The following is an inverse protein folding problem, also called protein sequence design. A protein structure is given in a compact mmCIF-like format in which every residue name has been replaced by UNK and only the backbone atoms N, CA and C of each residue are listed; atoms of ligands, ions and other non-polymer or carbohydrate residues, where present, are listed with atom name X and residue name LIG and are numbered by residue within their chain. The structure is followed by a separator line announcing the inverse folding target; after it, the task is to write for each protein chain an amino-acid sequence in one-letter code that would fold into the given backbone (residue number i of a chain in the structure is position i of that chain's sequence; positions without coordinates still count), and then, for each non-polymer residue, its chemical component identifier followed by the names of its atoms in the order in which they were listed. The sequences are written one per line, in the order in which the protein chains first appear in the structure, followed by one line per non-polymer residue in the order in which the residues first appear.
data_IF_311611846051
#
_entry.id   IF_311611846051
#
_cell.length_a   1.000
_cell.length_b   1.000
_cell.length_c   1.000
_cell.angle_alpha   90.00
_cell.angle_beta   90.00
_cell.angle_gamma   90.00
#
_symmetry.space_group_name_H-M   'P 1'
#
loop_
_entity.id
_entity.type
_entity.pdbx_description
1 polymer ?
#
# COMPACT_ATOMS: atom_id res chain seq x y z
N UNK A 1 -16.76 3.33 -14.06
CA UNK A 1 -17.70 2.56 -13.36
C UNK A 1 -17.45 1.70 -12.53
N UNK A 2 -17.48 -0.02 -13.15
CA UNK A 2 -17.39 -1.13 -12.45
C UNK A 2 -15.81 -1.28 -11.52
N UNK A 3 -14.77 -0.84 -12.48
CA UNK A 3 -13.66 -0.91 -11.57
C UNK A 3 -13.24 0.33 -10.61
N UNK A 4 -14.13 0.95 -10.36
CA UNK A 4 -14.20 2.31 -9.78
C UNK A 4 -13.21 3.42 -10.29
N UNK A 5 -12.95 3.11 -11.28
CA UNK A 5 -12.45 4.68 -11.80
C UNK A 5 -13.00 5.53 -12.82
N UNK A 6 -12.77 6.63 -12.59
CA UNK A 6 -13.08 8.00 -13.19
C UNK A 6 -12.72 8.02 -14.54
N UNK A 7 -13.97 8.06 -15.84
CA UNK A 7 -13.48 8.15 -17.41
C UNK A 7 -13.92 9.68 -17.93
N UNK A 8 -13.37 9.99 -18.57
CA UNK A 8 -13.73 11.20 -19.66
C UNK A 8 -13.62 10.48 -20.81
N UNK A 9 -14.89 11.07 -21.48
CA UNK A 9 -14.91 10.88 -23.09
C UNK A 9 -14.18 11.94 -23.98
N UNK A 10 -13.45 12.69 -23.40
CA UNK A 10 -12.93 13.98 -24.16
C UNK A 10 -11.70 14.15 -24.33
N UNK A 11 -11.10 12.89 -24.79
CA UNK A 11 -9.55 12.69 -24.70
C UNK A 11 -8.65 12.90 -25.68
N UNK A 12 -8.03 13.85 -25.91
CA UNK A 12 -6.98 13.84 -26.63
C UNK A 12 -6.10 12.73 -27.37
N UNK A 13 -5.80 12.24 -27.99
CA UNK A 13 -4.38 11.06 -28.43
C UNK A 13 -3.21 11.33 -27.37
N UNK A 14 -3.43 10.45 -26.43
CA UNK A 14 -2.02 9.92 -25.43
C UNK A 14 -2.82 10.39 -24.22
N UNK A 15 -4.10 10.73 -24.03
CA UNK A 15 -4.46 10.94 -22.54
C UNK A 15 -5.42 9.88 -22.44
N UNK A 16 -5.23 9.33 -21.34
CA UNK A 16 -5.71 8.00 -20.72
C UNK A 16 -7.21 8.14 -20.64
N UNK A 17 -8.42 8.00 -21.42
CA UNK A 17 -10.19 7.96 -21.18
C UNK A 17 -10.35 7.37 -19.45
N UNK A 18 -9.64 6.29 -18.95
CA UNK A 18 -10.03 6.05 -18.17
C UNK A 18 -9.05 6.14 -16.66
N UNK A 19 -9.17 6.68 -15.88
CA UNK A 19 -7.66 6.93 -14.66
C UNK A 19 -8.41 6.56 -12.75
N UNK A 20 -7.73 6.15 -12.52
CA UNK A 20 -7.85 6.08 -10.44
C UNK A 20 -7.99 7.52 -10.04
N UNK A 21 -9.03 7.67 -9.61
CA UNK A 21 -9.60 8.69 -8.40
C UNK A 21 -8.60 8.35 -7.38
N UNK A 22 -8.20 9.68 -7.24
CA UNK A 22 -6.91 10.15 -5.97
C UNK A 22 -7.54 10.00 -4.41
N UNK A 23 -8.58 9.43 -4.27
CA UNK A 23 -9.53 9.23 -3.37
C UNK A 23 -9.71 7.93 -3.50
N UNK A 24 -9.32 6.69 -4.09
CA UNK A 24 -9.81 5.63 -4.03
C UNK A 24 -8.34 4.54 -4.03
N UNK A 25 -8.23 3.77 -3.95
CA UNK A 25 -7.16 2.37 -3.95
C UNK A 25 -5.75 2.53 -3.00
N UNK A 26 -5.05 2.21 -3.04
CA UNK A 26 -3.94 2.16 -2.51
C UNK A 26 -3.94 1.31 -1.09
N UNK A 27 -2.83 1.93 -0.32
CA UNK A 27 -2.90 1.39 1.21
C UNK A 27 -2.59 2.02 2.33
N UNK A 28 -2.89 2.01 3.66
CA UNK A 28 -2.79 2.68 4.69
C UNK A 28 -1.68 2.57 5.55
N UNK A 29 -0.55 3.58 5.87
CA UNK A 29 0.01 3.02 7.29
C UNK A 29 -1.20 2.41 8.83
N UNK A 30 -0.92 0.96 8.62
CA UNK A 30 -1.83 0.54 10.22
C UNK A 30 -1.14 0.88 11.50
N UNK A 31 0.29 0.68 11.88
CA UNK A 31 1.35 1.11 12.66
C UNK A 31 2.24 1.91 12.73
N UNK A 32 2.67 2.18 13.54
CA UNK A 32 4.26 3.32 13.50
C UNK A 32 5.43 2.45 12.89
N UNK A 33 5.96 3.06 12.14
CA UNK A 33 7.19 2.55 11.20
C UNK A 33 8.12 1.75 12.83
N UNK A 34 8.48 0.46 12.31
CA UNK A 34 9.12 -0.37 13.30
C UNK A 34 10.47 -0.66 13.19
N UNK A 35 11.58 0.34 13.41
CA UNK A 35 12.56 -0.23 13.62
C UNK A 35 13.27 -1.09 13.78
N UNK A 36 14.00 -2.34 12.71
CA UNK A 36 14.69 -3.37 13.34
C UNK A 36 16.29 -2.92 13.73
N UNK A 37 17.05 -2.07 12.60
CA UNK A 37 18.20 -1.62 13.00
C UNK A 37 18.20 0.21 12.50
N UNK A 38 19.13 0.53 12.90
CA UNK A 38 19.68 2.08 12.24
C UNK A 38 19.33 2.25 10.84
N UNK A 39 19.48 0.54 10.21
CA UNK A 39 19.70 0.41 8.27
C UNK A 39 18.72 0.33 8.51
N UNK A 40 17.53 -0.44 9.22
CA UNK A 40 16.36 -1.18 8.59
C UNK A 40 15.18 -0.84 9.11
N UNK A 41 14.32 -0.23 8.68
CA UNK A 41 12.37 -0.35 8.93
C UNK A 41 11.54 -0.76 8.59
N UNK A 42 10.41 -1.42 8.85
CA UNK A 42 9.64 -2.00 8.10
C UNK A 42 8.16 -1.04 8.45
N UNK A 43 7.72 -1.01 7.33
CA UNK A 43 5.91 -0.30 7.54
C UNK A 43 5.48 -1.66 7.69
N UNK A 44 3.96 -1.53 8.27
CA UNK A 44 3.18 -2.13 7.83
C UNK A 44 1.79 -1.40 7.44
N UNK A 45 1.58 -1.92 5.95
CA UNK A 45 0.56 -1.21 5.32
C UNK A 45 -0.96 -2.25 5.20
N UNK A 46 -2.14 -1.62 5.23
CA UNK A 46 -3.15 -2.57 5.30
C UNK A 46 -4.11 -1.70 3.78
N UNK A 47 -4.59 -2.67 3.13
CA UNK A 47 -5.22 -1.94 1.83
C UNK A 47 -6.20 -1.09 1.65
N UNK A 48 -6.55 0.03 1.69
CA UNK A 48 -7.85 1.01 1.33
C UNK A 48 -8.76 0.12 0.89
N UNK A 49 -9.58 -0.76 1.32
CA UNK A 49 -11.01 -1.06 0.83
C UNK A 49 -11.99 0.13 0.53
N UNK A 50 -12.20 0.21 -0.49
CA UNK A 50 -13.28 1.23 -0.99
C UNK A 50 -14.47 1.68 -0.21
N UNK A 51 -14.83 0.87 0.56
CA UNK A 51 -16.32 0.42 1.13
C UNK A 51 -16.69 2.22 1.60
N UNK A 52 -17.58 2.85 1.17
CA UNK A 52 -18.16 4.30 1.50
C UNK A 52 -18.47 3.75 3.10
N UNK A 53 -18.23 4.63 4.03
CA UNK A 53 -18.45 4.63 5.83
C UNK A 53 -19.79 4.97 5.75
N UNK A 54 -20.37 3.58 5.86
CA UNK A 54 -22.12 3.63 6.20
C UNK A 54 -22.18 3.27 7.86
N UNK A 55 -22.41 4.22 8.42
CA UNK A 55 -22.81 3.66 9.95
C UNK A 55 -24.18 3.89 9.42
N UNK A 56 -24.39 2.10 9.79
CA UNK A 56 -26.02 1.83 9.94
C UNK A 56 -26.36 0.92 10.84
N UNK A 57 -26.79 1.41 12.58
CA UNK A 57 -27.07 0.01 13.53
C UNK A 57 -28.15 -0.76 12.70
N UNK A 58 -28.08 -1.32 13.16
CA UNK A 58 -28.94 -2.57 12.85
C UNK A 58 -29.55 -3.58 13.68
N UNK A 59 -30.60 -3.52 14.01
CA UNK A 59 -31.49 -4.51 15.21
C UNK A 59 -31.64 -6.13 14.32
N UNK A 60 -31.14 -6.89 15.92
CA UNK A 60 -31.04 -8.28 16.07
C UNK A 60 -31.56 -9.50 15.51
N UNK A 61 -32.35 -9.96 14.90
CA UNK A 61 -33.15 -10.84 14.72
C UNK A 61 -33.35 -11.49 13.24
N UNK A 62 -33.19 -10.71 12.25
CA UNK A 62 -32.89 -10.65 10.47
C UNK A 62 -31.34 -11.38 10.40
N UNK A 63 -30.33 -12.22 11.21
CA UNK A 63 -29.41 -12.04 10.81
C UNK A 63 -28.82 -13.84 10.76
N UNK A 64 -29.48 -14.43 10.49
CA UNK A 64 -29.21 -16.12 10.37
C UNK A 64 -28.90 -16.12 8.99
N UNK A 65 -30.41 -16.18 8.39
CA UNK A 65 -30.40 -16.57 7.06
C UNK A 65 -29.76 -15.28 5.99
N UNK A 66 -28.94 -13.80 6.47
CA UNK A 66 -28.92 -12.86 5.98
C UNK A 66 -26.97 -13.45 5.92
N UNK A 67 -26.48 -13.79 6.65
CA UNK A 67 -24.95 -14.16 7.09
C UNK A 67 -24.66 -15.05 5.54
N UNK A 68 -25.06 -16.16 4.89
CA UNK A 68 -24.01 -16.81 4.19
C UNK A 68 -24.48 -15.94 2.61
N UNK A 69 -25.75 -15.16 2.67
CA UNK A 69 -25.62 -14.45 1.20
C UNK A 69 -24.72 -13.30 1.48
N UNK A 70 -24.36 -12.42 2.95
CA UNK A 70 -23.83 -11.41 3.32
C UNK A 70 -22.53 -11.75 2.85
N UNK A 71 -21.78 -13.16 3.32
CA UNK A 71 -20.69 -13.49 3.44
C UNK A 71 -20.08 -13.36 1.77
N UNK A 72 -21.05 -14.01 1.12
CA UNK A 72 -20.62 -13.55 -0.79
C UNK A 72 -21.17 -12.16 -1.00
N UNK A 73 -21.75 -11.61 -0.47
CA UNK A 73 -21.83 -9.98 -0.72
C UNK A 73 -20.71 -8.90 -0.14
N UNK A 74 -20.32 -9.35 1.02
CA UNK A 74 -19.37 -8.71 1.65
C UNK A 74 -18.11 -9.26 0.99
N UNK A 75 -17.94 -10.15 0.53
CA UNK A 75 -16.56 -10.29 -0.18
C UNK A 75 -16.17 -9.47 -1.29
N UNK A 76 -17.51 -9.61 -2.31
CA UNK A 76 -17.65 -9.01 -3.32
C UNK A 76 -17.95 -7.14 -2.96
N UNK A 77 -18.01 -6.95 -2.05
CA UNK A 77 -18.29 -5.51 -1.44
C UNK A 77 -16.81 -4.72 -0.51
N UNK A 78 -16.22 -5.56 -0.53
CA UNK A 78 -14.40 -5.60 0.24
C UNK A 78 -13.52 -5.43 -1.48
N UNK A 79 -13.93 -5.77 -2.49
CA UNK A 79 -13.53 -5.76 -3.57
C UNK A 79 -13.59 -4.65 -4.69
N UNK A 80 -14.11 -3.27 -4.04
CA UNK A 80 -14.89 -2.35 -5.14
C UNK A 80 -14.02 -1.91 -5.85
N UNK A 81 -12.53 -2.06 -5.40
CA UNK A 81 -11.67 -1.61 -6.56
C UNK A 81 -10.75 -2.56 -6.48
N UNK A 82 -11.23 -4.01 -6.87
CA UNK A 82 -10.14 -4.78 -7.53
C UNK A 82 -10.23 -4.38 -9.19
N UNK A 83 -8.93 -4.45 -9.45
CA UNK A 83 -8.66 -4.28 -10.75
C UNK A 83 -8.81 -5.82 -11.75
N UNK A 84 -8.01 -6.25 -10.93
CA UNK A 84 -8.07 -8.04 -11.88
C UNK A 84 -8.27 -9.10 -10.49
N UNK A 85 -8.64 -9.02 -9.13
CA UNK A 85 -8.50 -9.76 -8.78
C UNK A 85 -7.58 -10.09 -7.59
N UNK A 86 -7.26 -11.28 -6.77
CA UNK A 86 -6.42 -11.64 -6.09
C UNK A 86 -5.77 -10.50 -5.23
N UNK A 87 -6.06 -9.42 -4.74
CA UNK A 87 -5.80 -8.24 -4.21
C UNK A 87 -4.72 -8.92 -2.67
N UNK A 88 -3.91 -8.29 -2.37
CA UNK A 88 -3.04 -8.15 -0.92
C UNK A 88 -3.52 -7.38 -0.03
N UNK A 89 -4.23 -8.20 1.13
CA UNK A 89 -5.05 -6.78 2.05
C UNK A 89 -3.85 -6.17 2.98
N UNK A 90 -2.99 -6.84 3.56
CA UNK A 90 -1.60 -6.41 4.19
C UNK A 90 -0.29 -6.62 3.77
N UNK A 91 0.16 -5.35 3.62
CA UNK A 91 1.60 -5.75 2.82
C UNK A 91 2.67 -5.11 4.08
N UNK A 92 4.00 -5.92 3.42
CA UNK A 92 4.74 -5.61 4.38
C UNK A 92 5.82 -4.82 3.68
N UNK A 93 6.33 -3.77 3.93
CA UNK A 93 7.46 -2.56 3.43
C UNK A 93 8.38 -2.48 3.60
N UNK A 94 9.51 -3.27 3.77
CA UNK A 94 10.91 -3.19 4.49
C UNK A 94 12.06 -2.77 3.69
N UNK A 95 12.41 -1.20 4.26
CA UNK A 95 13.30 -0.52 3.72
C UNK A 95 14.46 -0.44 4.49
N UNK A 96 15.80 -0.68 3.24
CA UNK A 96 17.14 -0.97 4.23
C UNK A 96 17.96 -0.17 3.54
N UNK A 97 18.98 0.48 4.28
CA UNK A 97 19.81 1.68 3.90
C UNK A 97 21.31 0.82 3.58
N UNK A 98 22.33 1.22 2.95
CA UNK A 98 23.38 0.43 2.33
C UNK A 98 24.98 1.73 2.13
N UNK A 99 25.27 2.15 3.69
CA UNK A 99 26.25 3.48 3.16
C UNK A 99 25.65 4.56 3.30
N UNK A 100 25.79 5.56 2.05
CA UNK A 100 25.23 6.45 2.16
C UNK A 100 24.58 6.91 0.91
N UNK A 101 24.49 6.29 -0.07
CA UNK A 101 24.19 6.23 -1.30
C UNK A 101 23.53 5.15 -1.99
N UNK A 102 22.78 4.10 -0.69
CA UNK A 102 21.95 3.05 -1.35
C UNK A 102 20.79 2.93 -0.82
N UNK A 103 19.65 2.80 -1.29
CA UNK A 103 17.94 2.27 -0.46
C UNK A 103 17.78 1.04 -1.39
N UNK A 104 17.23 0.41 -0.60
CA UNK A 104 16.37 -0.57 -0.69
C UNK A 104 15.10 -0.95 -0.27
N UNK A 105 14.44 -1.12 -1.03
CA UNK A 105 13.00 -1.27 -0.55
C UNK A 105 12.35 -2.47 -1.35
N UNK A 106 11.71 -3.50 -0.12
CA UNK A 106 10.83 -4.93 -0.81
C UNK A 106 9.86 -4.59 -0.20
N UNK A 107 8.71 -4.79 -0.93
CA UNK A 107 7.11 -4.81 -1.00
C UNK A 107 6.88 -6.44 -0.76
N UNK A 108 6.01 -6.95 0.27
CA UNK A 108 5.87 -8.18 0.32
C UNK A 108 4.57 -8.73 0.98
N UNK A 109 3.49 -9.60 0.84
CA UNK A 109 2.56 -10.13 1.68
C UNK A 109 2.80 -10.80 3.01
N UNK A 110 2.17 -9.86 3.47
CA UNK A 110 2.46 -9.75 5.15
C UNK A 110 2.15 -11.31 5.51
N UNK A 111 1.18 -12.14 5.01
CA UNK A 111 0.95 -13.27 5.38
C UNK A 111 1.74 -14.77 4.55
N UNK A 112 1.90 -14.15 3.53
CA UNK A 112 2.04 -15.43 2.11
C UNK A 112 3.55 -15.50 1.86
N UNK A 113 4.32 -16.37 2.38
CA UNK A 113 5.56 -16.23 1.48
C UNK A 113 5.18 -16.18 -0.65
N UNK A 114 5.64 -15.01 -1.11
CA UNK A 114 5.69 -15.07 -2.25
C UNK A 114 6.96 -15.98 -3.45
N UNK A 115 6.46 -15.74 -4.58
CA UNK A 115 8.38 -16.03 -5.39
C UNK A 115 9.02 -15.03 -5.23
N UNK A 116 10.29 -15.21 -4.58
CA UNK A 116 11.28 -14.17 -5.40
C UNK A 116 12.80 -14.97 -5.95
N UNK A 117 12.71 -13.98 -7.32
CA UNK A 117 13.67 -14.36 -7.51
C UNK A 117 15.32 -14.77 -7.51
N UNK A 118 15.43 -16.23 -7.97
CA UNK A 118 16.45 -17.04 -7.14
C UNK A 118 17.86 -16.90 -7.10
N UNK A 119 18.17 -15.54 -7.16
CA UNK A 119 19.83 -15.14 -7.54
C UNK A 119 20.40 -14.41 -5.90
N UNK A 120 21.65 -14.80 -6.32
CA UNK A 120 22.57 -14.51 -4.91
C UNK A 120 21.99 -13.14 -4.56
N UNK A 121 21.34 -12.53 -3.83
CA UNK A 121 21.39 -10.73 -3.14
C UNK A 121 22.70 -10.58 -2.31
N UNK A 122 23.03 -9.94 -2.71
CA UNK A 122 24.65 -9.47 -2.59
C UNK A 122 24.29 -7.96 -1.59
N UNK A 123 23.91 -7.81 -0.46
CA UNK A 123 22.82 -6.55 -0.24
C UNK A 123 23.53 -7.04 1.53
N UNK A 124 24.54 -5.61 2.12
CA UNK A 124 24.47 -5.58 3.26
C UNK A 124 23.81 -4.10 4.42
N UNK A 125 22.95 -4.53 4.66
CA UNK A 125 22.83 -3.21 5.24
C UNK A 125 23.32 -2.40 6.09
N UNK A 126 23.65 -1.37 6.14
CA UNK A 126 24.37 -0.29 7.05
C UNK A 126 23.91 0.84 7.10
N UNK A 127 24.08 1.66 8.35
CA UNK A 127 23.46 2.95 8.35
C UNK A 127 24.86 3.60 8.15
N UNK A 128 24.66 4.63 7.30
CA UNK A 128 25.89 6.14 7.73
C UNK A 128 26.19 6.20 9.02
N UNK A 129 27.49 6.25 9.91
CA UNK A 129 27.68 6.96 10.96
C UNK A 129 27.16 8.11 11.34
N UNK A 130 26.72 9.07 10.43
CA UNK A 130 26.07 10.33 10.85
C UNK A 130 25.07 10.15 10.15
N UNK A 131 23.51 11.22 10.17
CA UNK A 131 22.72 11.04 9.36
C UNK A 131 23.12 12.25 8.53
N UNK A 132 23.74 12.77 8.92
CA UNK A 132 24.97 14.12 8.12
C UNK A 132 25.28 13.81 6.83
N UNK A 133 25.52 12.35 6.99
CA UNK A 133 26.91 11.42 5.97
C UNK A 133 25.89 11.12 5.43
N UNK A 134 24.44 10.78 5.27
CA UNK A 134 23.53 10.12 4.06
C UNK A 134 22.96 11.17 2.91
N UNK A 135 23.57 10.67 1.51
CA UNK A 135 22.80 11.63 0.21
C UNK A 135 21.54 11.59 0.28
N UNK A 136 20.83 10.54 0.83
CA UNK A 136 19.50 10.32 0.29
C UNK A 136 18.61 10.29 1.78
N UNK A 137 17.25 10.32 1.45
CA UNK A 137 16.38 9.87 2.60
C UNK A 137 14.96 9.63 1.93
N UNK A 138 14.93 8.51 2.91
CA UNK A 138 13.78 7.66 2.48
C UNK A 138 12.51 8.64 3.65
N UNK A 139 11.73 8.80 2.68
CA UNK A 139 9.97 9.11 3.55
C UNK A 139 8.58 8.78 2.98
N UNK A 140 8.46 8.28 4.19
CA UNK A 140 6.53 7.91 3.77
C UNK A 140 5.88 8.92 3.90
N UNK A 141 5.26 8.90 2.81
CA UNK A 141 4.02 10.70 2.26
C UNK A 141 2.40 9.61 2.54
N UNK A 142 2.04 10.57 3.31
CA UNK A 142 0.25 10.19 3.34
C UNK A 142 -0.51 11.32 2.32
N UNK A 143 -1.44 11.12 1.35
CA UNK A 143 -2.90 11.57 0.89
C UNK A 143 -3.53 11.85 1.51
N UNK A 144 -4.48 13.09 1.45
CA UNK A 144 -5.21 13.46 2.21
C UNK A 144 -6.65 12.73 2.78
N UNK A 145 -6.36 11.49 1.68
CA UNK A 145 -7.00 10.62 1.23
C UNK A 145 -6.78 9.10 2.32
N UNK A 146 -5.69 9.53 2.87
CA UNK A 146 -4.78 8.51 3.67
C UNK A 146 -3.73 7.51 2.95
N UNK A 147 -4.10 7.18 1.66
CA UNK A 147 -3.25 6.59 0.57
C UNK A 147 -1.65 6.82 0.98
N UNK A 148 -0.95 5.87 0.98
CA UNK A 148 0.46 5.75 1.72
C UNK A 148 1.44 6.10 0.40
N UNK A 149 2.06 6.90 0.36
CA UNK A 149 3.22 7.12 -0.99
C UNK A 149 4.53 6.90 0.36
N UNK A 150 5.94 6.83 -0.82
CA UNK A 150 6.96 7.11 -0.50
C UNK A 150 7.69 8.50 -1.47
N UNK A 151 8.89 8.55 -0.84
CA UNK A 151 9.46 9.52 -1.90
C UNK A 151 11.03 8.99 -1.53
N UNK A 152 11.72 9.24 -2.12
CA UNK A 152 13.46 9.21 -2.03
C UNK A 152 13.89 10.66 -2.44
N UNK A 153 14.51 11.55 -1.85
CA UNK A 153 15.07 12.71 -1.86
C UNK A 153 16.17 12.56 -1.81
N UNK A 154 17.49 13.29 -2.59
CA UNK A 154 18.42 13.85 -2.52
C UNK A 154 18.71 14.60 -1.54
N UNK A 155 19.26 14.53 -0.24
CA UNK A 155 19.63 15.01 0.90
C UNK A 155 21.12 16.00 0.26
N UNK A 156 21.04 17.26 -0.40
CA UNK A 156 22.00 18.24 -0.45
C UNK A 156 23.21 18.39 0.39
N UNK A 157 24.73 18.06 0.05
CA UNK A 157 25.16 18.06 1.08
C UNK A 157 25.67 19.56 0.75
#
# INVERSE_FOLDING_TARGET
AARGCTCDSNTTTNIPSCYIPIEKGGYNLTKPPTQLSDAITIYTLSRLSTKPIQVRSLKSAELIYKYSLTNRVMETRMNEFSMFGGDINDLQVQVSLSGSDKIRMTVRDAHAQRYEVPIPIIWKPSAPFTSSLSKIKFEITKTPYGQVGFQVQRTNT
#
